data_IF_589880808073
#
_entry.id   IF_589880808073
#
_cell.length_a   1.000
_cell.length_b   1.000
_cell.length_c   1.000
_cell.angle_alpha   90.00
_cell.angle_beta   90.00
_cell.angle_gamma   90.00
#
_symmetry.space_group_name_H-M   'P 1'
#
loop_
_entity.id
_entity.type
_entity.pdbx_description
1 polymer ?
#
# COMPACT_ATOMS: atom_id res chain seq x y z
N UNK A 1 -32.29 18.01 2.64
CA UNK A 1 -31.28 18.31 2.13
C UNK A 1 -29.86 17.07 2.60
N UNK A 2 -29.28 16.61 1.47
CA UNK A 2 -27.90 15.52 1.96
C UNK A 2 -27.17 16.78 2.31
N UNK A 3 -26.52 16.57 3.08
CA UNK A 3 -25.17 16.99 3.65
C UNK A 3 -24.35 17.23 2.43
N UNK A 4 -23.68 18.55 2.55
CA UNK A 4 -22.76 18.65 1.36
C UNK A 4 -21.45 17.90 1.46
N UNK A 5 -20.87 17.27 0.73
CA UNK A 5 -19.46 16.68 0.88
C UNK A 5 -18.60 17.49 1.21
N UNK A 6 -17.70 17.43 2.34
CA UNK A 6 -16.81 18.02 2.73
C UNK A 6 -15.65 18.16 1.99
N UNK A 7 -15.49 19.38 1.03
CA UNK A 7 -14.60 18.99 -0.41
C UNK A 7 -13.58 18.84 0.00
N UNK A 8 -12.34 18.68 1.07
CA UNK A 8 -11.46 18.02 1.26
C UNK A 8 -10.91 17.06 1.97
N UNK A 9 -11.80 16.15 2.23
CA UNK A 9 -11.84 14.98 3.22
C UNK A 9 -11.00 13.80 2.31
N UNK A 10 -10.31 12.88 2.98
CA UNK A 10 -9.36 12.16 3.08
C UNK A 10 -10.38 10.45 3.66
N UNK A 11 -9.52 9.52 2.63
CA UNK A 11 -9.85 8.13 3.42
C UNK A 11 -8.59 8.43 4.05
N UNK A 12 -9.02 7.57 5.61
CA UNK A 12 -8.18 7.06 5.96
C UNK A 12 -7.92 5.58 6.01
N UNK A 13 -6.77 4.77 5.78
CA UNK A 13 -6.75 3.48 6.05
C UNK A 13 -6.31 3.60 8.16
N UNK A 14 -6.85 2.22 8.18
CA UNK A 14 -6.48 2.59 9.83
C UNK A 14 -6.20 0.66 9.97
N UNK A 15 -5.53 0.26 9.87
CA UNK A 15 -4.49 -1.11 10.22
C UNK A 15 -5.24 -1.10 11.97
N UNK A 16 -5.91 -1.79 12.24
CA UNK A 16 -6.65 -2.32 13.37
C UNK A 16 -5.56 -2.85 14.82
N UNK A 17 -5.42 -2.96 16.29
CA UNK A 17 -5.15 -3.08 17.00
C UNK A 17 -6.18 -2.12 18.30
N UNK A 18 -5.19 -2.39 19.48
CA UNK A 18 -5.39 -1.59 20.80
C UNK A 18 -5.98 -0.58 21.09
N UNK A 19 -5.34 -0.04 20.57
CA UNK A 19 -5.59 2.10 20.58
C UNK A 19 -6.47 2.49 19.83
N UNK A 20 -7.69 2.52 20.41
CA UNK A 20 -8.96 3.35 19.91
C UNK A 20 -8.75 5.22 19.98
N UNK A 21 -8.16 5.41 21.02
CA UNK A 21 -7.66 6.89 21.02
C UNK A 21 -6.46 7.55 19.64
N UNK A 22 -5.87 6.34 19.37
CA UNK A 22 -4.77 6.88 18.25
C UNK A 22 -5.36 7.13 17.33
N UNK A 23 -7.02 6.33 16.88
CA UNK A 23 -7.77 6.67 15.69
C UNK A 23 -8.15 7.84 15.82
N UNK A 24 -9.04 8.63 17.27
CA UNK A 24 -9.47 9.51 17.30
C UNK A 24 -8.73 11.24 17.46
N UNK A 25 -7.33 10.75 17.51
CA UNK A 25 -6.22 11.66 17.15
C UNK A 25 -5.93 12.10 15.66
N UNK A 26 -6.32 11.23 14.86
CA UNK A 26 -5.98 11.11 13.50
C UNK A 26 -7.65 12.13 12.68
N UNK A 27 -8.25 11.66 13.45
CA UNK A 27 -9.72 12.67 12.57
C UNK A 27 -9.62 13.78 13.42
N UNK A 28 -9.02 14.49 14.11
CA UNK A 28 -8.89 15.64 14.51
C UNK A 28 -8.09 16.49 13.69
N UNK A 29 -6.38 15.97 13.07
CA UNK A 29 -6.00 16.55 12.05
C UNK A 29 -6.17 16.47 10.53
N UNK A 30 -7.15 15.14 10.19
CA UNK A 30 -7.37 15.02 8.90
C UNK A 30 -9.10 14.48 8.57
N UNK A 31 -9.57 15.73 7.53
CA UNK A 31 -10.78 15.42 7.59
C UNK A 31 -11.50 14.25 7.17
N UNK A 32 -12.72 13.60 7.62
CA UNK A 32 -13.07 12.63 7.16
C UNK A 32 -13.96 12.56 5.88
N UNK A 33 -13.69 11.51 4.98
CA UNK A 33 -14.20 11.10 3.41
C UNK A 33 -15.00 9.93 3.81
N UNK A 34 -14.39 8.81 4.24
CA UNK A 34 -14.22 7.52 4.80
C UNK A 34 -13.27 6.66 5.62
N UNK A 35 -13.44 5.60 5.97
CA UNK A 35 -12.45 4.67 6.89
C UNK A 35 -12.48 3.64 6.45
N UNK A 36 -11.46 2.72 6.12
CA UNK A 36 -11.21 1.39 5.72
C UNK A 36 -10.36 0.89 6.96
N UNK A 37 -10.89 -0.24 7.82
CA UNK A 37 -10.41 -0.82 8.83
C UNK A 37 -9.62 -2.67 8.49
N UNK A 38 -8.49 -2.43 8.60
CA UNK A 38 -7.46 -3.46 8.14
C UNK A 38 -7.24 -4.76 9.68
N UNK A 39 -7.77 -5.02 9.51
CA UNK A 39 -7.75 -6.25 10.61
C UNK A 39 -7.23 -7.57 9.87
N UNK A 40 -6.71 -8.46 10.83
CA UNK A 40 -5.87 -10.18 11.47
C UNK A 40 -7.55 -10.82 11.21
N UNK A 41 -7.05 -11.73 10.56
CA UNK A 41 -8.23 -13.30 10.25
C UNK A 41 -8.48 -12.86 12.56
N UNK A 42 -9.29 -13.13 12.34
CA UNK A 42 -9.90 -13.87 14.09
C UNK A 42 -10.01 -12.53 15.09
N UNK A 43 -10.17 -10.87 14.40
CA UNK A 43 -10.49 -9.82 14.90
C UNK A 43 -11.48 -9.00 14.42
N UNK A 44 -12.57 -9.69 13.75
CA UNK A 44 -13.30 -9.48 13.25
C UNK A 44 -14.48 -8.44 14.15
N UNK A 45 -14.47 -9.25 15.46
CA UNK A 45 -15.53 -8.59 16.39
C UNK A 45 -14.82 -7.08 16.46
N UNK A 46 -13.73 -7.15 17.38
CA UNK A 46 -13.06 -5.85 17.26
C UNK A 46 -13.24 -4.95 15.62
N UNK A 47 -12.73 -4.91 14.84
CA UNK A 47 -13.22 -4.42 13.62
C UNK A 47 -14.97 -3.66 13.56
N UNK A 48 -15.69 -5.09 14.08
CA UNK A 48 -17.21 -4.58 14.42
C UNK A 48 -17.64 -3.29 15.36
N UNK A 49 -16.85 -3.76 16.28
CA UNK A 49 -16.54 -2.45 17.58
C UNK A 49 -16.52 -1.04 16.63
N UNK A 50 -15.07 -0.82 16.29
CA UNK A 50 -14.84 0.03 15.58
C UNK A 50 -15.94 0.85 14.70
N UNK A 51 -15.98 -0.29 13.84
CA UNK A 51 -17.26 0.30 13.05
C UNK A 51 -18.67 0.69 13.84
N UNK A 52 -19.21 0.15 14.70
CA UNK A 52 -20.00 0.99 15.17
C UNK A 52 -19.62 2.17 16.15
N UNK A 53 -18.41 2.30 16.88
CA UNK A 53 -17.74 3.16 17.49
C UNK A 53 -17.45 4.58 16.31
N UNK A 54 -17.46 4.36 15.41
CA UNK A 54 -17.20 5.33 14.25
C UNK A 54 -19.00 5.94 13.44
N UNK A 55 -19.43 4.96 13.23
CA UNK A 55 -20.91 5.09 12.27
C UNK A 55 -21.52 6.66 12.76
N UNK A 56 -21.48 7.16 14.04
CA UNK A 56 -21.66 8.31 14.28
C UNK A 56 -20.80 9.52 13.46
N UNK A 57 -20.25 9.42 12.60
CA UNK A 57 -19.59 10.28 11.69
C UNK A 57 -20.29 10.87 9.95
N UNK A 58 -21.18 9.21 10.42
CA UNK A 58 -21.80 9.43 8.75
C UNK A 58 -20.96 9.19 7.97
N UNK A 59 -19.47 8.73 7.82
CA UNK A 59 -18.85 8.47 6.57
C UNK A 59 -18.95 7.01 6.53
N UNK A 60 -18.68 6.83 5.22
CA UNK A 60 -18.42 5.25 4.63
C UNK A 60 -17.61 4.58 5.65
N UNK A 61 -17.98 3.27 6.02
CA UNK A 61 -16.65 2.46 6.68
C UNK A 61 -16.79 1.43 6.36
N UNK A 62 -15.42 0.44 6.26
CA UNK A 62 -15.58 -0.52 5.04
C UNK A 62 -14.27 -1.69 6.82
N UNK A 63 -13.88 -2.47 6.07
CA UNK A 63 -13.65 -3.59 7.20
C UNK A 63 -12.43 -4.47 5.61
N UNK A 64 -11.66 -5.17 6.19
CA UNK A 64 -10.62 -5.99 5.57
C UNK A 64 -10.10 -6.46 5.65
N UNK A 65 -9.99 -7.83 5.75
CA UNK A 65 -9.12 -8.74 6.27
C UNK A 65 -7.42 -9.06 5.61
N UNK A 66 -6.46 -9.14 6.71
CA UNK A 66 -5.71 -9.21 5.93
C UNK A 66 -5.46 -11.18 5.80
N UNK A 67 -4.68 -11.11 4.21
CA UNK A 67 -4.85 -12.68 4.12
C UNK A 67 -3.37 -13.24 3.82
N UNK A 68 -3.17 -14.65 4.41
CA UNK A 68 -1.63 -15.14 4.39
C UNK A 68 -0.89 -14.38 5.26
N UNK A 69 0.56 -14.33 4.83
CA UNK A 69 1.38 -13.52 5.28
C UNK A 69 0.92 -12.09 5.82
N UNK A 70 0.99 -11.30 6.78
CA UNK A 70 1.13 -10.20 7.21
C UNK A 70 1.27 -8.68 6.30
N UNK A 71 2.79 -8.68 5.70
CA UNK A 71 2.96 -8.48 4.68
C UNK A 71 2.95 -7.97 3.27
N UNK A 72 2.73 -9.45 3.06
CA UNK A 72 1.89 -9.41 1.26
C UNK A 72 0.72 -9.09 1.16
N UNK A 73 0.28 -9.95 2.70
CA UNK A 73 -1.63 -9.44 2.46
C UNK A 73 -1.66 -7.89 2.98
N UNK A 74 -1.07 -6.81 3.53
CA UNK A 74 -1.15 -5.95 3.46
C UNK A 74 -1.16 -5.24 2.27
N UNK A 75 0.00 -5.70 1.15
CA UNK A 75 0.22 -4.82 0.13
C UNK A 75 -1.13 -4.82 -0.96
N UNK A 76 -1.68 -6.68 -0.70
CA UNK A 76 -2.67 -6.64 -1.74
C UNK A 76 -4.14 -5.76 -1.04
N UNK A 77 -4.61 -5.93 0.17
CA UNK A 77 -5.26 -5.20 0.88
C UNK A 77 -5.76 -3.59 0.05
N UNK A 78 -4.09 -2.76 0.47
CA UNK A 78 -3.93 -1.42 -0.09
C UNK A 78 -4.20 -0.99 -0.80
N UNK A 79 -4.23 -2.50 -2.35
CA UNK A 79 -4.66 -2.29 -3.54
C UNK A 79 -5.44 -2.21 -3.97
N UNK A 80 -6.85 -2.80 -2.96
CA UNK A 80 -7.91 -3.14 -3.33
C UNK A 80 -8.66 -1.59 -2.39
N UNK A 81 -8.24 -1.28 -1.35
CA UNK A 81 -8.29 -0.40 -0.62
C UNK A 81 -8.43 0.82 -2.08
N UNK A 82 -7.36 1.33 -2.16
CA UNK A 82 -6.52 2.48 -2.96
C UNK A 82 -7.34 2.14 -4.63
N UNK A 83 -7.08 1.59 -4.88
CA UNK A 83 -7.97 1.68 -6.28
C UNK A 83 -7.13 2.45 -7.32
N UNK A 84 -7.89 3.38 -8.11
CA UNK A 84 -7.12 4.43 -8.78
C UNK A 84 -7.32 5.57 -7.85
N UNK A 85 -7.08 5.94 -7.21
CA UNK A 85 -7.43 6.97 -5.78
C UNK A 85 -6.16 8.11 -5.92
N UNK A 86 -6.09 8.81 -6.01
CA UNK A 86 -4.96 9.82 -5.93
C UNK A 86 -4.08 9.92 -4.42
N UNK A 87 -2.96 9.51 -4.33
CA UNK A 87 -2.32 9.27 -3.07
C UNK A 87 -2.34 10.24 -2.06
N UNK A 88 -2.63 11.90 -2.36
CA UNK A 88 -3.16 12.97 -2.18
C UNK A 88 -4.58 12.83 -0.87
N UNK A 89 -5.32 11.80 -1.69
CA UNK A 89 -6.45 11.57 -1.13
C UNK A 89 -6.86 10.80 0.28
N UNK A 90 -5.54 10.10 0.49
CA UNK A 90 -5.66 8.98 1.18
C UNK A 90 -4.53 9.37 2.38
N UNK A 91 -4.86 8.80 3.88
CA UNK A 91 -3.57 8.66 4.66
C UNK A 91 -3.69 7.51 5.93
N UNK A 92 -3.09 6.97 6.16
CA UNK A 92 -3.01 6.09 6.86
C UNK A 92 -2.37 6.27 8.53
N UNK A 93 -3.64 6.13 9.06
CA UNK A 93 -3.25 6.00 10.79
C UNK A 93 -2.41 4.42 10.75
N UNK A 94 -1.66 4.58 11.38
CA UNK A 94 -0.61 3.29 11.87
C UNK A 94 -0.61 3.13 13.99
N UNK A 95 -1.34 4.26 14.11
CA UNK A 95 -0.99 4.54 15.33
C UNK A 95 -1.76 3.20 16.46
N UNK A 96 -2.76 2.90 15.72
CA UNK A 96 -3.51 1.78 16.67
C UNK A 96 -3.47 0.51 16.15
N UNK A 97 -2.26 0.22 15.47
CA UNK A 97 -1.83 -0.97 15.03
C UNK A 97 -0.70 -1.94 15.94
N UNK A 98 -0.67 -3.33 15.94
CA UNK A 98 0.54 -3.79 16.64
C UNK A 98 1.71 -3.81 15.85
N UNK A 99 2.93 -3.86 16.57
CA UNK A 99 3.94 -3.84 15.92
C UNK A 99 3.99 -4.67 14.50
N UNK A 100 3.99 -5.43 14.41
CA UNK A 100 3.94 -6.17 12.89
C UNK A 100 3.02 -5.68 12.02
N UNK A 101 2.50 -5.15 12.09
CA UNK A 101 0.74 -4.66 11.26
C UNK A 101 1.22 -3.45 11.11
N UNK A 102 1.81 -2.48 12.49
CA UNK A 102 2.33 -1.22 12.23
C UNK A 102 3.45 -1.04 10.61
N UNK A 103 3.90 -2.37 11.12
CA UNK A 103 5.82 -2.24 10.53
C UNK A 103 4.89 -2.65 8.21
N UNK A 104 4.09 -3.20 8.28
CA UNK A 104 3.59 -4.17 6.76
C UNK A 104 2.80 -2.28 6.65
N UNK A 105 2.08 -1.85 7.49
CA UNK A 105 1.53 -0.62 6.80
C UNK A 105 2.57 0.35 6.57
N UNK A 106 3.29 0.36 7.21
CA UNK A 106 4.12 1.82 6.77
C UNK A 106 4.73 1.29 5.74
N UNK A 107 5.30 0.45 5.18
CA UNK A 107 6.34 -0.50 4.08
C UNK A 107 4.78 -0.19 3.00
N UNK A 108 3.69 -0.70 3.06
CA UNK A 108 2.77 -0.37 2.23
C UNK A 108 2.40 1.21 2.00
N UNK A 109 2.46 1.76 2.53
CA UNK A 109 2.11 3.15 2.57
C UNK A 109 3.47 4.01 1.70
N UNK A 110 4.69 3.36 1.73
CA UNK A 110 5.91 4.07 0.90
C UNK A 110 5.85 3.80 -0.21
N UNK A 111 5.79 2.29 -0.29
CA UNK A 111 4.82 1.64 -1.61
C UNK A 111 4.28 2.61 -3.03
N UNK A 112 3.36 2.70 -2.08
CA UNK A 112 2.15 3.58 -2.80
C UNK A 112 2.16 5.00 -2.73
N UNK A 113 3.40 5.72 -1.93
CA UNK A 113 3.50 6.83 -1.98
C UNK A 113 2.25 7.67 -1.12
N UNK A 114 1.60 7.01 -0.14
CA UNK A 114 0.66 7.77 0.50
C UNK A 114 1.48 8.17 2.08
N UNK A 115 1.01 9.47 2.25
CA UNK A 115 1.15 10.12 4.34
C UNK A 115 0.78 9.26 4.73
N UNK A 116 1.49 8.62 5.49
CA UNK A 116 1.49 8.04 6.91
C UNK A 116 1.42 8.41 8.28
N UNK A 117 1.12 8.36 9.48
CA UNK A 117 1.70 8.79 10.92
C UNK A 117 1.06 7.92 11.83
N UNK A 118 1.90 7.80 12.95
CA UNK A 118 1.90 7.76 14.03
C UNK A 118 1.16 8.16 15.60
N UNK A 119 0.88 8.00 16.39
CA UNK A 119 0.17 8.78 17.57
C UNK A 119 0.94 8.08 18.63
N UNK A 120 2.15 9.15 18.83
CA UNK A 120 2.66 8.86 20.30
C UNK A 120 2.43 9.60 21.24
N UNK A 121 1.71 9.89 22.45
CA UNK A 121 1.46 9.92 23.84
C UNK A 121 0.45 11.10 23.02
N UNK A 122 -0.67 10.90 22.61
CA UNK A 122 -1.48 11.72 22.38
C UNK A 122 -1.27 12.71 20.56
N UNK A 123 0.25 13.07 20.50
CA UNK A 123 -0.13 13.36 19.89
C UNK A 123 0.21 12.88 18.45
N UNK A 124 0.10 13.29 17.34
CA UNK A 124 0.17 13.05 15.88
C UNK A 124 1.90 13.09 15.28
N UNK A 125 2.37 11.96 14.60
CA UNK A 125 3.94 12.10 14.54
C UNK A 125 3.97 11.54 13.04
N UNK A 126 3.75 12.37 12.33
CA UNK A 126 4.12 12.35 10.86
C UNK A 126 5.19 11.51 10.18
N UNK A 127 4.89 10.73 9.34
CA UNK A 127 6.22 9.34 8.94
C UNK A 127 6.54 9.88 7.48
N UNK A 128 7.26 10.08 7.45
CA UNK A 128 8.22 10.59 6.67
C UNK A 128 7.83 9.86 4.83
N UNK A 129 7.54 11.02 4.01
CA UNK A 129 6.46 10.50 2.66
C UNK A 129 8.12 9.67 2.12
N UNK A 130 8.23 8.51 1.54
CA UNK A 130 8.97 7.63 0.87
C UNK A 130 8.54 7.53 -0.07
N UNK A 131 8.45 8.15 -1.36
CA UNK A 131 8.34 8.12 -2.74
C UNK A 131 9.09 6.86 -3.34
N UNK A 132 8.78 5.56 -2.87
CA UNK A 132 9.47 4.50 -3.87
C UNK A 132 8.80 4.41 -5.10
N UNK A 133 9.32 4.22 -6.24
CA UNK A 133 8.88 4.11 -7.96
C UNK A 133 10.23 3.12 -7.71
N UNK A 134 9.75 2.33 -8.17
CA UNK A 134 10.31 0.81 -9.08
C UNK A 134 10.48 1.31 -10.26
N UNK A 135 9.29 2.09 -11.01
CA UNK A 135 9.29 2.72 -12.37
C UNK A 135 10.57 3.69 -12.31
N UNK A 136 10.81 4.21 -11.33
CA UNK A 136 11.56 5.44 -11.57
C UNK A 136 13.30 4.87 -11.42
N UNK A 137 13.26 3.91 -10.87
CA UNK A 137 14.13 2.97 -11.07
C UNK A 137 14.72 1.89 -12.52
N UNK A 138 13.54 1.50 -12.43
CA UNK A 138 13.68 0.63 -13.75
C UNK A 138 13.49 1.25 -15.41
N UNK A 139 14.93 0.92 -16.56
CA UNK A 139 14.92 1.12 -17.78
C UNK A 139 13.84 0.75 -18.06
N UNK A 140 13.48 1.53 -18.82
CA UNK A 140 11.98 1.02 -20.13
C UNK A 140 12.42 -0.31 -20.29
N UNK A 141 13.50 -0.81 -20.77
CA UNK A 141 14.31 -1.82 -21.07
C UNK A 141 13.58 -3.24 -20.17
N UNK A 142 14.25 -2.88 -19.04
CA UNK A 142 13.40 -3.85 -17.53
C UNK A 142 12.43 -3.63 -17.42
N UNK A 143 11.50 -2.86 -18.06
CA UNK A 143 9.98 -2.67 -17.64
C UNK A 143 9.88 -3.80 -18.86
N UNK A 144 10.02 -3.32 -20.24
CA UNK A 144 9.86 -4.31 -21.19
C UNK A 144 9.82 -5.56 -20.58
N UNK A 145 11.00 -6.24 -20.19
CA UNK A 145 11.12 -7.77 -19.95
C UNK A 145 10.26 -7.82 -18.54
N UNK A 146 9.91 -7.55 -17.73
CA UNK A 146 9.26 -7.87 -16.60
C UNK A 146 7.64 -8.11 -17.38
N UNK A 147 7.08 -7.23 -17.72
CA UNK A 147 5.96 -6.80 -18.64
C UNK A 147 5.84 -8.24 -19.67
N UNK A 148 6.77 -8.43 -20.77
CA UNK A 148 6.79 -9.83 -21.26
C UNK A 148 6.95 -10.85 -20.44
N UNK A 149 7.81 -10.97 -18.75
CA UNK A 149 7.00 -12.13 -18.03
C UNK A 149 6.04 -11.94 -17.56
N UNK A 150 5.26 -11.45 -17.05
CA UNK A 150 4.19 -11.29 -16.40
C UNK A 150 2.97 -11.46 -17.50
N UNK A 151 3.26 -11.45 -18.57
CA UNK A 151 2.02 -11.90 -19.78
C UNK A 151 2.42 -13.29 -20.10
N UNK A 152 3.70 -13.77 -19.30
CA UNK A 152 3.68 -15.59 -19.78
C UNK A 152 3.80 -16.45 -18.57
N UNK A 153 3.11 -16.02 -17.75
CA UNK A 153 3.06 -16.54 -16.16
C UNK A 153 4.37 -16.58 -15.38
N UNK A 154 4.93 -15.46 -16.01
CA UNK A 154 6.19 -15.08 -14.27
C UNK A 154 7.61 -16.01 -14.83
N UNK A 155 7.77 -16.55 -15.76
CA UNK A 155 8.92 -17.23 -16.12
C UNK A 155 9.11 -17.90 -17.86
N UNK A 156 10.45 -17.75 -18.05
CA UNK A 156 10.97 -17.96 -19.83
C UNK A 156 11.58 -18.97 -19.15
N UNK A 157 11.56 -19.92 -20.37
CA UNK A 157 12.08 -21.50 -20.28
C UNK A 157 13.60 -21.51 -20.51
N UNK A 158 13.93 -20.67 -21.75
CA UNK A 158 15.23 -19.91 -22.40
C UNK A 158 15.28 -18.31 -22.40
N UNK A 159 16.29 -17.84 -22.71
CA UNK A 159 16.55 -16.55 -23.38
C UNK A 159 16.04 -16.27 -24.60
N UNK A 160 16.07 -17.41 -25.50
CA UNK A 160 14.79 -17.45 -26.51
C UNK A 160 13.63 -16.61 -26.44
N UNK A 161 13.19 -17.47 -25.37
CA UNK A 161 12.04 -16.90 -25.26
C UNK A 161 11.74 -15.19 -25.35
N UNK A 162 12.23 -14.86 -24.20
CA UNK A 162 12.44 -13.83 -23.95
C UNK A 162 12.73 -12.59 -25.07
N UNK A 163 13.86 -13.13 -25.66
CA UNK A 163 13.96 -12.57 -27.70
C UNK A 163 12.78 -12.64 -27.94
N UNK A 164 12.34 -13.96 -28.31
CA UNK A 164 11.30 -13.72 -28.96
C UNK A 164 9.60 -12.23 -28.33
N UNK A 165 9.32 -12.58 -27.24
CA UNK A 165 8.81 -11.93 -26.73
C UNK A 165 8.90 -10.43 -26.70
N UNK A 166 10.45 -9.61 -26.07
CA UNK A 166 10.55 -8.76 -26.51
C UNK A 166 11.08 -8.04 -27.56
N UNK A 167 11.83 -8.72 -28.58
CA UNK A 167 12.31 -8.34 -29.28
C UNK A 167 13.90 -8.08 -29.41
N UNK A 168 14.41 -8.22 -28.02
CA UNK A 168 15.71 -7.71 -27.76
C UNK A 168 16.61 -8.45 -27.96
N UNK A 169 17.89 -8.02 -28.13
CA UNK A 169 18.96 -8.66 -28.29
C UNK A 169 19.50 -9.76 -27.17
N UNK A 170 19.87 -11.06 -27.75
CA UNK A 170 20.37 -11.92 -26.22
C UNK A 170 21.50 -11.19 -25.41
N UNK A 171 22.72 -10.41 -26.09
CA UNK A 171 23.17 -9.45 -25.22
C UNK A 171 22.86 -8.38 -24.38
N UNK A 172 22.07 -7.96 -25.36
CA UNK A 172 21.15 -6.86 -23.93
C UNK A 172 20.42 -7.26 -22.91
N UNK A 173 19.45 -8.47 -23.55
CA UNK A 173 18.51 -9.21 -22.05
C UNK A 173 19.72 -9.41 -20.74
N UNK A 174 20.80 -10.41 -21.18
CA UNK A 174 22.00 -10.90 -20.48
C UNK A 174 22.44 -9.70 -19.66
N UNK A 175 22.98 -8.20 -20.38
CA UNK A 175 23.11 -7.24 -19.81
C UNK A 175 22.29 -6.53 -18.52
N UNK A 176 20.93 -6.69 -18.60
CA UNK A 176 19.65 -6.25 -17.73
C UNK A 176 19.18 -7.34 -17.21
N UNK A 177 19.11 -8.54 -17.14
CA UNK A 177 19.01 -9.34 -16.07
C UNK A 177 20.22 -9.79 -15.16
N UNK A 178 21.44 -9.65 -15.84
CA UNK A 178 22.64 -10.22 -14.77
C UNK A 178 23.37 -8.89 -13.83
N UNK A 179 23.24 -7.67 -15.10
CA UNK A 179 23.89 -5.86 -14.35
C UNK A 179 24.84 -6.36 -14.87
N UNK A 180 25.94 -5.61 -14.12
CA UNK A 180 27.78 -5.33 -14.42
C UNK A 180 28.00 -4.73 -12.90
N UNK A 181 29.29 -3.94 -12.93
CA UNK A 181 29.67 -3.66 -11.89
C UNK A 181 29.13 -2.33 -11.48
N UNK A 182 28.81 -1.43 -12.35
CA UNK A 182 27.58 -0.57 -12.33
C UNK A 182 26.50 -0.16 -12.07
N UNK A 183 25.49 -1.57 -12.94
CA UNK A 183 24.36 -1.68 -12.92
C UNK A 183 23.86 -3.25 -12.92
N UNK A 184 23.17 -2.64 -11.24
CA UNK A 184 22.51 -4.10 -11.26
C UNK A 184 21.57 -4.62 -11.72
N UNK A 185 21.67 -6.06 -11.88
CA UNK A 185 20.47 -6.90 -12.99
C UNK A 185 19.19 -6.95 -12.38
N UNK A 186 18.62 -7.34 -12.70
CA UNK A 186 17.25 -8.06 -12.35
C UNK A 186 17.09 -9.39 -11.71
N UNK A 187 18.05 -9.66 -11.62
CA UNK A 187 18.38 -11.11 -11.00
C UNK A 187 18.61 -10.84 -9.33
N UNK A 188 19.59 -9.80 -9.27
CA UNK A 188 20.01 -9.51 -8.21
C UNK A 188 19.16 -8.84 -6.81
#
# INVERSE_FOLDING_TARGET
MAPEAIPNGVLHIIPLGDDVEAVSVGLRHYPVKAMAFIHLPGMEALANEFCEKFKVLGVPLSQHVIQGNSFTGMFSVFKEIIGEMDASEVVVNVGAAGKHVACAAISASFVNGLSAFHVLDGMLMPLPIMRFSYNDQLSDTKKSILEALVDHDGHANDMNDLVEWTGLSKSLLSYHLRGNEENRGLED
#
